data_IF_148446943611
#
_entry.id   IF_148446943611
#
_cell.length_a   1.000
_cell.length_b   1.000
_cell.length_c   1.000
_cell.angle_alpha   90.00
_cell.angle_beta   90.00
_cell.angle_gamma   90.00
#
_symmetry.space_group_name_H-M   'P 1'
#
loop_
_entity.id
_entity.type
_entity.pdbx_description
1 polymer ?
#
# COMPACT_ATOMS: atom_id res chain seq x y z
N UNK A 1 2.91 -25.15 20.22
CA UNK A 1 3.99 -24.12 19.47
C UNK A 1 3.34 -22.61 19.18
N UNK A 2 3.81 -21.73 20.20
CA UNK A 2 2.64 -20.85 19.58
C UNK A 2 2.97 -20.24 18.02
N UNK A 3 1.84 -19.71 17.99
CA UNK A 3 1.68 -19.32 16.30
C UNK A 3 2.10 -17.90 16.73
N UNK A 4 3.41 -17.97 15.66
CA UNK A 4 4.37 -16.69 14.93
C UNK A 4 3.37 -15.43 14.22
N UNK A 5 3.30 -14.14 15.40
CA UNK A 5 2.30 -13.25 14.41
C UNK A 5 2.86 -12.58 13.71
N UNK A 6 2.08 -12.99 12.24
CA UNK A 6 2.84 -12.64 10.83
C UNK A 6 3.34 -11.14 10.70
N UNK A 7 4.06 -10.82 10.49
CA UNK A 7 4.56 -9.27 10.32
C UNK A 7 3.87 -8.93 9.48
N UNK A 8 3.95 -7.66 9.66
CA UNK A 8 3.02 -6.44 9.10
C UNK A 8 3.68 -6.61 7.11
N UNK A 9 5.17 -6.89 6.59
CA UNK A 9 5.15 -7.36 5.43
C UNK A 9 4.55 -9.04 5.00
N UNK A 10 4.75 -9.50 6.06
CA UNK A 10 3.52 -10.79 5.64
C UNK A 10 2.29 -10.66 5.22
N UNK A 11 1.77 -10.08 5.73
CA UNK A 11 0.12 -9.60 6.19
C UNK A 11 0.07 -9.03 4.61
N UNK A 12 1.40 -7.97 4.26
CA UNK A 12 0.88 -7.08 3.03
C UNK A 12 1.08 -8.49 1.80
N UNK A 13 2.12 -9.34 1.93
CA UNK A 13 2.40 -10.02 0.99
C UNK A 13 1.14 -11.17 0.64
N UNK A 14 0.36 -11.68 1.78
CA UNK A 14 -0.65 -12.03 1.76
C UNK A 14 -1.92 -11.46 1.03
N UNK A 15 -2.20 -10.17 1.15
CA UNK A 15 -3.30 -9.42 0.32
C UNK A 15 -2.40 -9.84 -1.09
N UNK A 16 -1.66 -9.56 -1.52
CA UNK A 16 -0.83 -9.76 -3.01
C UNK A 16 -1.53 -10.51 -3.38
N UNK A 17 -1.38 -12.11 -2.83
CA UNK A 17 -1.73 -13.35 -3.26
C UNK A 17 -3.36 -13.27 -3.34
N UNK A 18 -3.93 -12.65 -2.08
CA UNK A 18 -5.43 -13.19 -2.28
C UNK A 18 -6.32 -12.20 -3.33
N UNK A 19 -5.55 -11.23 -3.71
CA UNK A 19 -5.57 -10.25 -4.87
C UNK A 19 -5.19 -9.85 -5.81
N UNK A 20 -4.47 -11.61 -6.32
CA UNK A 20 -3.87 -12.05 -7.78
C UNK A 20 -5.20 -12.19 -8.84
N UNK A 21 -5.88 -12.80 -8.03
CA UNK A 21 -7.11 -13.20 -9.82
C UNK A 21 -7.49 -11.61 -9.76
N UNK A 22 -7.88 -10.86 -9.35
CA UNK A 22 -8.47 -9.33 -9.28
C UNK A 22 -7.34 -8.66 -9.94
N UNK A 23 -5.84 -8.48 -9.62
CA UNK A 23 -4.66 -8.09 -10.65
C UNK A 23 -4.57 -8.88 -11.59
N UNK A 24 -4.55 -10.01 -11.76
CA UNK A 24 -4.97 -10.65 -13.66
C UNK A 24 -5.81 -10.55 -14.34
N UNK A 25 -7.33 -9.89 -13.56
CA UNK A 25 -8.38 -9.49 -14.38
C UNK A 25 -7.75 -7.50 -14.96
N UNK A 26 -6.74 -7.49 -14.30
CA UNK A 26 -7.10 -5.79 -14.37
C UNK A 26 -5.87 -6.04 -16.19
N UNK A 27 -6.51 -3.93 -16.82
CA UNK A 27 -5.27 -3.92 -18.36
C UNK A 27 -4.07 -4.37 -17.50
N UNK A 28 -3.01 -3.86 -18.48
CA UNK A 28 -1.26 -3.63 -18.11
C UNK A 28 -1.43 -2.53 -17.13
N UNK A 29 -1.63 -1.11 -17.27
CA UNK A 29 -1.43 -0.08 -16.47
C UNK A 29 -2.02 0.11 -15.80
N UNK A 30 -3.17 -0.91 -15.07
CA UNK A 30 -3.93 -0.84 -14.43
C UNK A 30 -2.84 -1.92 -12.92
N UNK A 31 -2.54 -3.18 -13.46
CA UNK A 31 -1.63 -3.69 -13.09
C UNK A 31 -0.60 -3.44 -12.21
N UNK A 32 0.18 -2.62 -12.94
CA UNK A 32 1.65 -1.30 -12.71
C UNK A 32 1.12 -1.23 -11.73
N UNK A 33 -0.10 0.00 -11.65
CA UNK A 33 -0.81 0.75 -10.72
C UNK A 33 -1.07 -0.01 -9.27
N UNK A 34 -1.64 -1.28 -9.06
CA UNK A 34 -1.74 -1.97 -8.12
C UNK A 34 -0.51 -2.50 -7.78
N UNK A 35 0.76 -3.27 -8.54
CA UNK A 35 2.11 -3.24 -8.00
C UNK A 35 2.95 -1.89 -6.79
N UNK A 36 2.37 -0.81 -7.30
CA UNK A 36 2.48 0.51 -6.81
C UNK A 36 2.14 0.50 -5.50
N UNK A 37 0.94 -0.11 -5.43
CA UNK A 37 0.12 -0.12 -4.16
C UNK A 37 0.18 -0.88 -2.94
N UNK A 38 1.35 -2.07 -3.68
CA UNK A 38 1.71 -3.12 -2.36
C UNK A 38 3.14 -2.87 -2.05
N UNK A 39 3.42 -1.77 -2.90
CA UNK A 39 4.98 -1.43 -2.60
C UNK A 39 4.82 -0.23 -1.69
N UNK A 40 3.47 0.83 -2.02
CA UNK A 40 3.04 1.77 -0.98
C UNK A 40 3.31 1.00 0.79
N UNK A 41 1.91 0.04 0.80
CA UNK A 41 2.02 -0.62 1.95
C UNK A 41 3.45 -1.15 2.65
N UNK A 42 4.29 -1.25 1.18
CA UNK A 42 5.43 -2.21 2.19
C UNK A 42 6.13 -1.22 2.54
N UNK A 43 6.34 0.13 2.39
CA UNK A 43 7.42 1.27 2.69
C UNK A 43 7.06 1.76 4.12
N UNK A 44 5.56 1.41 4.73
CA UNK A 44 5.19 1.48 5.80
C UNK A 44 5.16 0.46 6.90
N UNK A 45 6.02 -0.59 6.37
CA UNK A 45 6.29 -1.71 7.71
C UNK A 45 6.29 -1.60 9.20
N UNK A 46 7.35 -0.12 9.57
CA UNK A 46 7.43 -0.24 10.90
C UNK A 46 6.29 0.63 11.68
N UNK A 47 5.06 1.58 10.64
CA UNK A 47 3.92 2.13 11.24
C UNK A 47 2.97 0.90 11.35
N UNK A 48 2.81 0.01 10.37
CA UNK A 48 1.63 -1.08 10.67
C UNK A 48 2.34 -1.66 11.37
N UNK A 49 3.49 -2.12 11.49
CA UNK A 49 3.53 -3.17 12.55
C UNK A 49 3.56 -3.01 13.93
N UNK A 50 3.10 -1.57 14.57
CA UNK A 50 2.83 -0.92 15.77
C UNK A 50 1.65 -0.66 15.88
N UNK A 51 0.33 -1.15 14.85
CA UNK A 51 -0.99 -1.28 15.14
C UNK A 51 -1.23 -2.62 15.45
N UNK A 52 -1.96 -2.80 16.67
CA UNK A 52 -2.51 -4.04 17.63
C UNK A 52 -3.93 -3.83 16.45
N UNK A 53 -4.30 -4.04 15.58
CA UNK A 53 -5.26 -4.27 14.86
C UNK A 53 -5.85 -5.78 14.56
N UNK A 54 -7.13 -5.77 15.11
CA UNK A 54 -7.80 -7.37 14.77
C UNK A 54 -7.82 -7.39 13.56
N UNK A 55 -8.13 -6.28 12.46
CA UNK A 55 -8.14 -6.19 10.77
C UNK A 55 -6.93 -5.65 10.28
N UNK A 56 -6.29 -6.74 9.70
CA UNK A 56 -5.00 -6.21 8.72
C UNK A 56 -4.89 -5.46 7.54
N UNK A 57 -6.56 -5.35 7.14
CA UNK A 57 -6.81 -4.16 5.91
C UNK A 57 -6.23 -3.53 6.31
N UNK A 58 -7.07 -2.26 6.87
CA UNK A 58 -6.70 -1.21 7.64
C UNK A 58 -4.90 -0.48 7.81
N UNK A 59 -4.37 -1.07 8.44
CA UNK A 59 -2.96 -0.42 8.06
C UNK A 59 -2.41 -0.37 6.70
N UNK A 60 -3.16 -1.69 6.32
CA UNK A 60 -2.52 -1.48 4.61
C UNK A 60 -2.81 -0.47 3.61
N UNK A 61 -4.41 -0.13 3.91
CA UNK A 61 -5.04 0.62 3.10
C UNK A 61 -4.08 2.19 3.63
N UNK A 62 -4.05 2.05 5.07
CA UNK A 62 -4.01 3.93 5.31
C UNK A 62 -2.70 3.93 4.89
N UNK A 63 -1.72 2.99 4.68
CA UNK A 63 -0.30 3.19 4.36
C UNK A 63 -0.45 3.19 2.71
N UNK A 64 -1.18 2.90 1.96
CA UNK A 64 -1.39 3.33 0.75
C UNK A 64 -1.85 4.56 0.83
N UNK A 65 -2.97 4.91 1.01
CA UNK A 65 -3.63 6.41 1.52
C UNK A 65 -2.59 7.67 1.50
N UNK A 66 -1.61 7.09 2.75
CA UNK A 66 -0.77 7.98 3.19
C UNK A 66 0.43 8.48 1.97
N UNK A 67 0.79 7.73 1.37
CA UNK A 67 1.83 7.37 -0.40
C UNK A 67 1.21 8.42 -0.75
N UNK A 68 -0.27 8.09 -1.84
CA UNK A 68 -1.02 8.80 -2.63
C UNK A 68 -0.86 10.16 -1.75
N UNK A 69 -1.54 10.61 -1.00
CA UNK A 69 -1.67 11.82 -0.35
C UNK A 69 -0.28 12.70 -0.24
N UNK A 70 1.17 12.02 -0.51
CA UNK A 70 2.56 12.68 -0.35
C UNK A 70 2.67 12.98 -1.96
N UNK A 71 1.92 11.77 -2.56
CA UNK A 71 2.30 11.66 -4.36
C UNK A 71 1.41 13.47 -4.95
N UNK A 72 -0.29 13.36 -4.58
CA UNK A 72 -0.90 14.05 -4.37
C UNK A 72 0.00 16.25 -4.24
N UNK A 73 0.50 15.56 -3.10
CA UNK A 73 0.78 16.99 -2.41
C UNK A 73 2.34 17.47 -3.79
N UNK A 74 2.76 16.51 -3.69
CA UNK A 74 4.43 16.85 -4.74
C UNK A 74 4.09 17.40 -6.08
N UNK A 75 2.73 16.86 -6.62
CA UNK A 75 2.39 17.13 -7.86
C UNK A 75 1.33 18.53 -7.78
N UNK A 76 0.69 18.98 -6.58
CA UNK A 76 0.38 20.17 -6.61
C UNK A 76 1.93 21.60 -6.88
N UNK A 77 2.37 20.97 -5.67
CA UNK A 77 3.19 21.99 -5.80
C UNK A 77 3.94 22.29 -7.31
N UNK A 78 3.93 21.39 -7.89
CA UNK A 78 5.01 20.96 -9.19
C UNK A 78 3.96 21.62 -10.35
N UNK A 79 2.67 21.71 -10.08
CA UNK A 79 1.90 22.45 -11.28
C UNK A 79 1.68 23.96 -10.62
N UNK A 80 1.92 24.01 -9.46
CA UNK A 80 2.24 25.98 -8.89
C UNK A 80 3.59 26.73 -8.55
N UNK A 81 4.59 25.98 -9.16
CA UNK A 81 5.61 26.15 -10.20
C UNK A 81 5.87 26.19 -11.12
N UNK A 82 5.01 25.43 -11.78
CA UNK A 82 5.07 25.48 -13.75
C UNK A 82 4.51 26.93 -14.29
N UNK A 83 3.44 27.39 -13.32
CA UNK A 83 2.56 28.47 -13.60
C UNK A 83 3.17 29.77 -13.07
N UNK A 84 4.35 29.58 -12.12
CA UNK A 84 5.03 30.98 -11.80
C UNK A 84 6.19 31.38 -12.75
#
# INVERSE_FOLDING_TARGET
>A
MGRTVPTFRNIVESFGWEWNDFKRALRNIDREAFEELMNHARRHASAGSNMSNPNPFEPVVMSILVEHEKTLRKLREHVEREHI
#
